data_IF_774154657568
#
_entry.id   IF_774154657568
#
_cell.length_a   1.000
_cell.length_b   1.000
_cell.length_c   1.000
_cell.angle_alpha   90.00
_cell.angle_beta   90.00
_cell.angle_gamma   90.00
#
_symmetry.space_group_name_H-M   'P 1'
#
loop_
_entity.id
_entity.type
_entity.pdbx_description
1 polymer ?
#
# COMPACT_ATOMS: atom_id res chain seq x y z
N UNK A 1 -3.57 -23.11 9.15
CA UNK A 1 -5.01 -22.77 8.26
C UNK A 1 -5.39 -21.63 8.48
N UNK A 2 -5.69 -20.75 7.35
CA UNK A 2 -6.37 -19.17 7.79
C UNK A 2 -7.83 -19.86 8.18
N UNK A 3 -8.29 -19.28 8.82
CA UNK A 3 -9.93 -19.37 9.28
C UNK A 3 -10.65 -18.01 8.37
N UNK A 4 -11.43 -18.31 7.55
CA UNK A 4 -12.01 -17.16 6.50
C UNK A 4 -13.32 -17.22 7.65
N UNK A 5 -13.74 -15.52 7.39
CA UNK A 5 -14.83 -15.19 8.20
C UNK A 5 -16.41 -15.67 7.43
N UNK A 6 -15.94 -15.89 5.91
CA UNK A 6 -17.40 -17.13 5.23
C UNK A 6 -17.28 -18.40 5.53
N UNK A 7 -16.54 -19.18 6.29
CA UNK A 7 -17.14 -20.25 6.51
C UNK A 7 -15.95 -20.80 7.35
N UNK A 8 -16.19 -21.96 8.37
CA UNK A 8 -15.42 -22.51 9.53
C UNK A 8 -14.53 -23.11 8.82
N UNK A 9 -14.44 -23.65 7.57
CA UNK A 9 -13.25 -25.00 6.89
C UNK A 9 -12.54 -23.84 6.22
N UNK A 10 -11.03 -24.27 6.16
CA UNK A 10 -10.08 -23.52 5.02
C UNK A 10 -10.22 -23.67 4.15
N UNK A 11 -10.39 -22.88 3.44
CA UNK A 11 -10.31 -22.67 1.91
C UNK A 11 -9.14 -22.05 0.95
N UNK A 12 -8.46 -23.26 0.19
CA UNK A 12 -7.37 -22.85 -0.23
C UNK A 12 -7.45 -21.39 -0.66
N UNK A 13 -6.01 -20.46 -0.57
CA UNK A 13 -5.67 -18.81 -1.33
C UNK A 13 -5.49 -19.70 -3.15
N UNK A 14 -6.66 -19.06 -3.66
CA UNK A 14 -6.24 -19.05 -5.47
C UNK A 14 -6.20 -17.67 -5.76
N UNK A 15 -4.99 -17.56 -6.81
CA UNK A 15 -4.87 -16.41 -7.41
C UNK A 15 -6.00 -15.06 -7.31
N UNK A 16 -7.11 -15.52 -7.74
CA UNK A 16 -8.17 -14.65 -8.07
C UNK A 16 -8.75 -14.05 -6.66
N UNK A 17 -8.37 -14.45 -5.19
CA UNK A 17 -8.49 -13.94 -4.06
C UNK A 17 -7.12 -13.28 -3.91
N UNK A 18 -6.01 -12.63 -4.63
CA UNK A 18 -4.86 -12.07 -3.87
C UNK A 18 -5.16 -10.73 -5.24
N UNK A 19 -4.46 -10.03 -4.50
CA UNK A 19 -4.41 -8.25 -5.50
C UNK A 19 -2.93 -7.83 -5.22
N UNK A 20 -2.66 -7.14 -5.79
CA UNK A 20 -1.28 -6.10 -6.14
C UNK A 20 -1.53 -4.80 -6.47
N UNK A 21 -1.79 -3.98 -5.12
CA UNK A 21 -2.07 -2.67 -4.91
C UNK A 21 -0.90 -1.70 -5.27
N UNK A 22 -0.96 -0.67 -6.34
CA UNK A 22 -0.07 0.20 -6.87
C UNK A 22 -0.38 1.82 -6.96
N UNK A 23 0.35 2.60 -6.48
CA UNK A 23 -0.22 4.11 -6.54
C UNK A 23 0.05 4.57 -8.19
N UNK A 24 0.51 3.70 -9.13
CA UNK A 24 0.37 4.32 -10.50
C UNK A 24 0.31 3.17 -11.66
N UNK A 25 -0.18 3.57 -12.64
CA UNK A 25 -0.68 2.36 -13.90
C UNK A 25 0.59 1.99 -14.38
N UNK A 26 1.53 3.22 -14.44
CA UNK A 26 2.92 2.15 -15.05
C UNK A 26 3.32 1.19 -13.84
N UNK A 27 3.10 1.43 -12.91
CA UNK A 27 3.78 0.23 -11.50
C UNK A 27 2.44 -0.68 -11.69
N UNK A 28 1.40 -0.33 -11.70
CA UNK A 28 0.66 -1.89 -12.26
C UNK A 28 0.87 -2.63 -13.73
N UNK A 29 1.34 -1.91 -14.54
CA UNK A 29 1.55 -2.47 -15.91
C UNK A 29 2.82 -3.32 -15.66
N UNK A 30 4.19 -2.58 -14.80
CA UNK A 30 5.46 -3.50 -14.66
C UNK A 30 5.03 -4.44 -13.70
N UNK A 31 4.38 -4.37 -12.60
CA UNK A 31 4.20 -6.02 -11.94
C UNK A 31 3.13 -6.59 -12.70
N UNK A 32 2.39 -6.49 -13.37
CA UNK A 32 1.68 -7.05 -14.35
C UNK A 32 2.77 -8.18 -15.49
N UNK A 33 3.36 -7.11 -15.63
CA UNK A 33 4.36 -7.94 -17.14
C UNK A 33 6.02 -8.89 -16.18
N UNK A 34 6.35 -8.19 -14.86
CA UNK A 34 6.86 -9.56 -14.02
C UNK A 34 6.03 -10.74 -13.23
N UNK A 35 4.83 -10.49 -12.95
CA UNK A 35 3.89 -11.98 -12.60
C UNK A 35 4.20 -12.96 -14.21
N UNK A 36 3.45 -11.95 -15.08
CA UNK A 36 3.44 -12.92 -16.30
C UNK A 36 4.94 -13.58 -16.84
N UNK A 37 5.80 -12.89 -16.45
CA UNK A 37 7.26 -13.79 -17.00
C UNK A 37 7.39 -14.86 -15.87
N UNK A 38 7.19 -14.79 -14.52
CA UNK A 38 7.39 -16.21 -13.71
C UNK A 38 6.06 -17.00 -13.58
N UNK A 39 5.23 -16.75 -14.76
CA UNK A 39 4.19 -17.89 -14.97
C UNK A 39 2.61 -17.47 -13.79
N UNK A 40 2.51 -16.31 -13.12
CA UNK A 40 2.00 -15.92 -12.32
C UNK A 40 0.83 -15.34 -13.02
N UNK A 41 -0.62 -16.02 -13.26
CA UNK A 41 -1.42 -15.80 -13.88
C UNK A 41 -2.64 -15.21 -13.50
N UNK A 42 -3.84 -14.39 -13.70
CA UNK A 42 -5.09 -13.86 -12.52
C UNK A 42 -5.15 -13.29 -11.52
N UNK A 43 -4.50 -12.92 -10.91
CA UNK A 43 -3.62 -12.35 -9.86
C UNK A 43 -4.18 -10.53 -10.19
N UNK A 44 -5.10 -10.08 -9.67
CA UNK A 44 -5.54 -8.65 -9.81
C UNK A 44 -4.39 -7.92 -9.58
N UNK A 45 -4.06 -7.07 -10.80
CA UNK A 45 -2.89 -5.66 -10.14
C UNK A 45 -3.57 -4.82 -10.89
N UNK A 46 -3.56 -3.43 -9.78
CA UNK A 46 -4.09 -2.27 -10.41
C UNK A 46 -4.13 -1.59 -9.60
N UNK A 47 -4.44 -0.05 -9.06
CA UNK A 47 -4.01 1.37 -8.95
C UNK A 47 -5.08 1.34 -7.88
N UNK A 48 -4.66 2.02 -6.84
CA UNK A 48 -5.59 2.24 -5.68
C UNK A 48 -6.95 2.47 -5.74
N UNK A 49 -7.36 3.55 -6.88
CA UNK A 49 -8.86 3.51 -7.01
C UNK A 49 -9.41 2.95 -7.75
N UNK A 50 -8.53 2.00 -8.80
CA UNK A 50 -9.52 0.89 -9.14
C UNK A 50 -9.82 -0.25 -8.50
N UNK A 51 -8.92 -0.44 -7.26
CA UNK A 51 -9.08 -1.10 -6.50
C UNK A 51 -10.32 -0.94 -5.22
N UNK A 52 -10.53 0.63 -4.92
CA UNK A 52 -11.51 0.87 -4.04
C UNK A 52 -12.98 0.42 -4.04
N UNK A 53 -13.67 -0.12 -2.73
CA UNK A 53 -14.52 -0.88 -2.82
C UNK A 53 -14.65 -2.13 -3.30
N UNK A 54 -13.61 -2.91 -3.86
CA UNK A 54 -13.38 -4.25 -3.56
C UNK A 54 -12.06 -4.80 -2.44
N UNK A 55 -12.25 -6.25 -2.34
CA UNK A 55 -11.73 -6.93 -1.07
C UNK A 55 -10.94 -8.40 -1.64
N UNK A 56 -10.47 -8.34 -1.27
CA UNK A 56 -9.60 -9.44 -1.44
C UNK A 56 -9.09 -10.62 -0.43
N UNK A 57 -8.37 -11.77 0.07
CA UNK A 57 -8.36 -11.99 0.95
C UNK A 57 -7.00 -11.81 1.63
N UNK A 58 -5.82 -11.51 0.30
CA UNK A 58 -4.54 -11.15 0.95
C UNK A 58 -3.94 -9.95 -0.11
N UNK A 59 -3.48 -9.15 0.08
CA UNK A 59 -3.04 -7.94 -0.79
C UNK A 59 -1.34 -7.85 -0.65
N UNK A 60 -0.68 -7.35 -1.86
CA UNK A 60 0.35 -7.17 -2.19
C UNK A 60 0.69 -5.80 -2.12
N UNK A 61 0.87 -4.36 -1.58
CA UNK A 61 0.72 -3.17 -1.90
C UNK A 61 2.16 -2.54 -1.63
N UNK A 62 2.72 -1.66 -2.85
CA UNK A 62 3.61 -0.59 -2.82
C UNK A 62 3.16 0.71 -2.06
N UNK A 63 4.58 0.52 -1.42
CA UNK A 63 3.63 2.06 -0.92
C UNK A 63 4.07 3.34 -1.39
N UNK A 64 2.70 3.78 -1.49
CA UNK A 64 3.15 4.81 -2.71
C UNK A 64 4.14 5.77 -2.66
N UNK A 65 5.21 5.87 -1.73
CA UNK A 65 6.28 6.47 -1.59
C UNK A 65 7.18 6.13 -2.48
N UNK A 66 7.51 4.82 -2.44
CA UNK A 66 8.73 3.85 -2.91
C UNK A 66 8.86 4.04 -4.37
N UNK A 67 8.04 4.75 -5.39
CA UNK A 67 8.27 5.18 -6.55
C UNK A 67 8.92 7.13 -7.02
N UNK A 68 9.42 7.64 -5.60
CA UNK A 68 9.18 8.99 -5.77
C UNK A 68 10.62 9.34 -5.17
N UNK A 69 11.39 10.22 -6.13
CA UNK A 69 12.22 10.43 -5.55
C UNK A 69 12.31 12.06 -4.48
N UNK A 70 10.79 12.26 -4.68
CA UNK A 70 10.44 13.46 -3.55
C UNK A 70 9.10 13.41 -2.61
N UNK A 71 9.18 13.95 -1.72
CA UNK A 71 7.78 13.74 -0.77
C UNK A 71 7.03 15.69 -0.89
N UNK A 72 6.42 15.55 -2.34
CA UNK A 72 5.83 16.51 -2.02
C UNK A 72 4.05 16.60 -1.64
N UNK A 73 3.69 17.75 -1.43
CA UNK A 73 2.50 17.91 -0.86
C UNK A 73 1.46 16.72 -1.67
N UNK A 74 1.58 16.87 -2.87
CA UNK A 74 0.39 16.22 -3.48
C UNK A 74 0.77 14.39 -3.09
N UNK A 75 1.99 13.88 -2.76
CA UNK A 75 2.30 12.63 -2.68
C UNK A 75 1.65 12.00 -1.09
N UNK A 76 1.51 13.67 -0.21
CA UNK A 76 0.94 12.80 0.78
C UNK A 76 -0.59 13.19 0.84
N UNK A 77 -1.45 12.85 -0.52
CA UNK A 77 -3.01 12.92 -0.77
C UNK A 77 -3.14 11.04 0.20
N UNK A 78 -3.75 11.59 1.43
CA UNK A 78 -3.70 10.81 2.54
C UNK A 78 -4.57 9.61 2.28
N UNK A 79 -5.45 9.60 1.51
CA UNK A 79 -6.59 8.45 0.71
C UNK A 79 -6.03 7.41 0.18
N UNK A 80 -4.57 7.09 -0.61
CA UNK A 80 -4.24 6.24 -1.22
C UNK A 80 -3.61 5.28 -0.72
N UNK A 81 -2.63 5.47 0.60
CA UNK A 81 -2.07 4.39 1.59
C UNK A 81 -3.13 3.80 2.29
N UNK A 82 -4.37 4.35 2.18
CA UNK A 82 -5.53 4.47 3.53
C UNK A 82 -6.28 3.14 2.30
N UNK A 83 -6.38 3.75 0.92
CA UNK A 83 -7.48 2.26 0.07
C UNK A 83 -6.56 1.34 0.15
N UNK A 84 -5.05 1.58 -0.51
CA UNK A 84 -4.26 0.67 -0.56
C UNK A 84 -4.21 -0.72 0.62
N UNK A 85 -4.08 0.04 2.13
CA UNK A 85 -3.74 -0.92 3.00
C UNK A 85 -5.05 -1.01 3.83
N UNK A 86 -6.16 -1.20 3.34
CA UNK A 86 -7.36 -1.74 3.73
C UNK A 86 -8.49 -2.60 2.60
N UNK A 87 -7.57 -3.07 1.47
CA UNK A 87 -8.42 -4.23 0.49
C UNK A 87 -8.57 -5.59 1.06
N UNK A 88 -7.41 -6.22 2.11
CA UNK A 88 -7.57 -6.88 2.62
C UNK A 88 -8.25 -7.90 3.99
N UNK A 89 -8.42 -8.48 3.37
CA UNK A 89 -9.46 -9.86 4.91
C UNK A 89 -8.49 -10.15 5.51
N UNK A 90 -7.77 -10.56 5.42
CA UNK A 90 -7.03 -11.73 6.38
C UNK A 90 -5.63 -10.98 6.32
N UNK A 91 -4.74 -10.61 5.19
CA UNK A 91 -3.40 -9.88 5.12
C UNK A 91 -3.18 -8.94 4.84
N UNK A 92 -2.22 -7.79 4.80
CA UNK A 92 -1.64 -6.91 4.00
C UNK A 92 -0.10 -7.30 3.71
N UNK A 93 -0.03 -7.15 2.86
CA UNK A 93 1.90 -7.38 2.58
C UNK A 93 2.35 -5.94 2.30
N UNK A 94 3.17 -5.11 2.57
CA UNK A 94 3.36 -3.58 2.13
C UNK A 94 4.76 -3.73 1.47
N UNK A 95 5.25 -3.14 0.58
CA UNK A 95 6.33 -3.71 -0.11
C UNK A 95 6.93 -2.28 -0.56
N UNK A 96 8.16 -1.57 0.26
CA UNK A 96 8.23 -0.14 0.59
C UNK A 96 9.91 0.09 0.25
N UNK A 97 10.48 0.88 -0.38
CA UNK A 97 11.94 1.34 -0.55
C UNK A 97 12.01 1.90 0.44
N UNK A 98 13.39 1.13 0.71
CA UNK A 98 14.36 1.73 2.01
C UNK A 98 14.61 3.26 2.01
N UNK A 99 14.54 4.08 3.27
CA UNK A 99 15.23 5.28 3.05
C UNK A 99 13.63 6.17 2.96
N UNK A 100 12.49 5.34 3.16
CA UNK A 100 11.02 6.15 2.95
C UNK A 100 10.69 6.97 4.38
N UNK A 101 11.15 6.13 5.25
CA UNK A 101 10.49 6.66 6.57
C UNK A 101 11.99 8.46 6.85
N UNK A 102 13.22 7.80 6.33
CA UNK A 102 13.45 9.08 6.48
C UNK A 102 13.48 10.62 5.21
N UNK A 103 12.91 9.84 4.27
CA UNK A 103 12.20 10.50 3.40
C UNK A 103 11.04 11.20 3.70
N UNK A 104 10.28 10.95 4.36
CA UNK A 104 9.10 11.39 5.54
C UNK A 104 9.63 12.38 6.57
N UNK A 105 10.73 12.31 7.21
CA UNK A 105 10.96 12.70 8.28
C UNK A 105 12.19 14.59 7.57
N UNK A 106 13.13 14.07 6.49
CA UNK A 106 13.32 15.15 5.93
C UNK A 106 11.91 16.63 5.56
N UNK A 107 11.13 15.81 5.13
CA UNK A 107 9.78 16.74 4.66
C UNK A 107 8.94 16.84 5.67
N UNK A 108 8.73 17.70 6.57
CA UNK A 108 7.45 17.78 7.94
C UNK A 108 6.50 18.47 6.91
N UNK A 109 5.41 17.64 7.74
CA UNK A 109 3.79 18.93 7.39
C UNK A 109 3.94 20.29 7.90
N UNK A 110 4.69 20.85 7.40
CA UNK A 110 5.00 22.48 7.72
C UNK A 110 3.73 23.21 7.34
N UNK A 111 2.79 22.88 6.72
CA UNK A 111 2.10 24.10 5.77
C UNK A 111 1.47 24.86 7.10
N UNK A 112 1.66 26.53 6.42
CA UNK A 112 1.06 27.26 7.87
C UNK A 112 -0.68 26.81 7.65
N UNK A 113 -1.14 26.81 9.14
CA UNK A 113 -2.34 26.50 8.98
C UNK A 113 -3.18 28.14 9.03
N UNK A 114 -3.51 27.78 7.91
CA UNK A 114 -4.75 29.03 7.46
C UNK A 114 -5.87 28.75 7.79
N UNK A 115 -6.13 29.72 8.90
CA UNK A 115 -7.06 30.08 9.57
C UNK A 115 -8.34 30.10 9.09
N UNK A 116 -9.22 29.02 8.77
CA UNK A 116 -10.73 29.39 7.98
C UNK A 116 -10.64 28.33 6.86
N UNK A 117 -9.41 27.24 6.23
CA UNK A 117 -9.66 26.63 5.65
C UNK A 117 -9.77 25.17 6.49
N UNK A 118 -10.94 24.10 6.25
CA UNK A 118 -10.79 22.82 7.12
C UNK A 118 -9.66 21.56 6.53
N UNK A 119 -8.70 21.96 7.53
CA UNK A 119 -7.66 21.08 7.93
C UNK A 119 -8.37 19.47 7.56
N UNK A 120 -7.67 18.94 6.68
CA UNK A 120 -8.07 17.53 6.23
C UNK A 120 -7.36 16.75 7.02
N UNK A 121 -8.06 16.31 8.04
CA UNK A 121 -7.90 15.60 8.75
C UNK A 121 -8.14 13.70 8.68
N UNK A 122 -7.43 13.35 8.83
CA UNK A 122 -5.75 13.17 9.56
C UNK A 122 -4.67 13.85 7.97
N UNK A 123 -4.07 13.93 8.89
CA UNK A 123 -2.78 14.50 7.57
C UNK A 123 -2.05 13.65 7.07
N UNK A 124 -1.65 13.51 5.97
CA UNK A 124 -1.29 12.37 5.19
C UNK A 124 0.10 12.09 5.39
N UNK A 125 1.08 13.14 6.38
CA UNK A 125 2.20 12.74 6.47
C UNK A 125 2.13 12.09 7.90
N UNK A 126 1.15 13.06 8.97
CA UNK A 126 1.39 12.11 10.17
C UNK A 126 0.65 10.49 10.28
N UNK A 127 -0.26 10.38 8.84
CA UNK A 127 -1.02 8.94 8.74
C UNK A 127 0.27 7.67 8.54
N UNK A 128 0.99 8.17 7.45
CA UNK A 128 2.37 7.15 7.17
C UNK A 128 3.16 7.08 7.75
N UNK A 129 3.52 8.22 8.81
CA UNK A 129 3.93 7.88 9.70
C UNK A 129 4.12 6.76 11.14
N UNK A 130 2.71 6.71 10.96
CA UNK A 130 1.83 6.05 12.23
C UNK A 130 1.80 4.66 11.50
N UNK A 131 1.38 4.61 10.21
CA UNK A 131 1.34 3.23 9.62
C UNK A 131 2.76 2.78 9.57
N UNK A 132 3.78 3.23 9.25
CA UNK A 132 5.41 2.87 9.24
C UNK A 132 6.01 1.92 10.37
N UNK A 133 5.76 3.48 11.16
CA UNK A 133 5.76 3.16 13.01
C UNK A 133 5.28 1.84 13.42
N UNK A 134 3.66 1.46 12.92
CA UNK A 134 3.27 0.17 13.42
C UNK A 134 3.48 -1.24 12.64
N UNK A 135 4.13 -0.75 11.61
CA UNK A 135 4.32 -2.01 10.47
C UNK A 135 5.98 -2.32 11.34
N UNK A 136 7.09 -1.58 11.76
CA UNK A 136 8.23 -1.90 12.07
C UNK A 136 8.33 -3.18 12.46
N UNK A 137 7.74 -3.23 13.95
CA UNK A 137 7.54 -4.63 14.41
C UNK A 137 7.79 -5.95 13.45
N UNK A 138 6.96 -5.84 12.68
CA UNK A 138 6.97 -6.69 11.18
C UNK A 138 7.57 -6.09 9.97
N UNK A 139 8.71 -5.92 10.38
CA UNK A 139 9.91 -5.37 9.28
C UNK A 139 10.64 -6.86 8.28
N UNK A 140 10.69 -7.35 7.36
CA UNK A 140 11.70 -7.98 6.64
C UNK A 140 12.34 -7.21 5.82
N UNK A 141 13.86 -7.46 5.97
CA UNK A 141 14.58 -6.25 5.03
C UNK A 141 14.81 -7.06 3.36
N UNK A 142 14.84 -6.71 2.61
CA UNK A 142 15.68 -7.36 1.30
C UNK A 142 16.73 -7.59 1.44
N UNK A 143 17.23 -8.69 1.27
CA UNK A 143 18.62 -9.08 1.23
C UNK A 143 18.82 -9.61 -0.34
N UNK A 144 19.57 -9.15 -1.27
CA UNK A 144 19.97 -9.70 -2.57
C UNK A 144 21.07 -10.94 -2.02
N UNK A 145 21.00 -11.59 -2.77
CA UNK A 145 21.34 -12.79 -2.71
C UNK A 145 22.30 -12.95 -3.94
#
# INVERSE_FOLDING_TARGET
AATSERDPDPTPLTADRIAVGTAHRDQAAAVRAALADVGVLDVTVDTANRLQGREYDVTVVLHPLSGRPDATAFHLETGRLCVLASRHRHACIVVCRAGVSALLDDHPSTEPVQLGVTVKFPDGWEANHAVLSRLSEHRVPWQPH
#
